data_IF_895553923363
#
_entry.id   IF_895553923363
#
_cell.length_a   1.000
_cell.length_b   1.000
_cell.length_c   1.000
_cell.angle_alpha   90.00
_cell.angle_beta   90.00
_cell.angle_gamma   90.00
#
_symmetry.space_group_name_H-M   'P 1'
#
loop_
_entity.id
_entity.type
_entity.pdbx_description
1 polymer ?
#
# COMPACT_ATOMS: atom_id res chain seq x y z
N UNK A 1 15.62 -9.33 -24.40
CA UNK A 1 15.49 -10.20 -22.73
C UNK A 1 15.29 -9.28 -22.32
N UNK A 2 14.43 -9.47 -21.34
CA UNK A 2 14.45 -8.30 -19.92
C UNK A 2 15.43 -8.32 -19.43
N UNK A 3 15.83 -7.15 -19.35
CA UNK A 3 17.59 -6.88 -19.07
C UNK A 3 16.92 -5.84 -16.93
N UNK A 4 17.98 -5.99 -16.64
CA UNK A 4 17.92 -4.59 -15.57
C UNK A 4 17.54 -3.00 -15.76
N UNK A 5 18.35 -2.80 -17.04
CA UNK A 5 18.79 -1.29 -17.44
C UNK A 5 17.29 -0.82 -18.13
N UNK A 6 17.12 -2.24 -19.31
CA UNK A 6 15.58 -2.21 -19.97
C UNK A 6 14.29 -1.74 -19.45
N UNK A 7 14.03 -2.68 -18.30
CA UNK A 7 12.87 -2.83 -17.53
C UNK A 7 12.92 -1.37 -16.66
N UNK A 8 14.37 -0.87 -16.35
CA UNK A 8 14.63 0.52 -14.99
C UNK A 8 14.11 1.54 -16.11
N UNK A 9 14.78 1.74 -16.82
CA UNK A 9 14.31 2.96 -18.22
C UNK A 9 12.90 2.46 -18.56
N UNK A 10 12.20 1.70 -18.95
CA UNK A 10 10.75 1.48 -18.97
C UNK A 10 9.53 2.05 -17.79
N UNK A 11 10.38 1.72 -16.58
CA UNK A 11 9.84 2.08 -15.09
C UNK A 11 9.77 3.57 -15.33
N UNK A 12 10.79 4.10 -15.32
CA UNK A 12 11.01 5.78 -14.80
C UNK A 12 10.02 6.58 -16.41
N UNK A 13 10.33 5.96 -17.64
CA UNK A 13 9.12 6.06 -19.02
C UNK A 13 7.76 6.58 -18.09
N UNK A 14 7.18 5.01 -17.68
CA UNK A 14 5.82 4.70 -17.36
C UNK A 14 5.69 5.57 -16.15
N UNK A 15 3.86 5.23 -16.04
CA UNK A 15 3.25 5.65 -15.01
C UNK A 15 2.52 4.48 -13.58
N UNK A 16 2.68 3.10 -14.80
CA UNK A 16 2.60 2.03 -13.98
C UNK A 16 3.08 1.06 -14.58
N UNK A 17 3.09 -0.35 -13.28
CA UNK A 17 4.03 -1.67 -13.81
C UNK A 17 3.49 -2.05 -14.66
N UNK A 18 2.01 -2.24 -14.69
CA UNK A 18 0.86 -2.41 -16.11
C UNK A 18 1.24 -2.22 -17.42
N UNK A 19 1.60 -0.96 -17.64
CA UNK A 19 2.06 -0.78 -19.16
C UNK A 19 3.23 -1.10 -19.08
N UNK A 20 4.29 -1.00 -18.69
CA UNK A 20 5.42 -2.33 -18.64
C UNK A 20 5.35 -3.09 -19.28
N UNK A 21 4.52 -3.92 -18.31
CA UNK A 21 4.35 -5.62 -18.65
C UNK A 21 3.85 -5.47 -19.87
N UNK A 22 2.68 -4.94 -20.59
CA UNK A 22 2.31 -4.47 -21.70
C UNK A 22 3.19 -4.18 -22.71
N UNK A 23 4.42 -3.62 -22.92
CA UNK A 23 5.71 -3.25 -23.25
C UNK A 23 6.24 -4.52 -23.47
N UNK A 24 6.46 -5.13 -22.65
CA UNK A 24 7.03 -6.33 -22.97
C UNK A 24 6.52 -7.21 -23.33
N UNK A 25 5.15 -7.56 -23.23
CA UNK A 25 4.24 -8.75 -23.42
C UNK A 25 4.64 -9.74 -22.47
N UNK A 26 4.68 -9.48 -21.29
CA UNK A 26 4.86 -10.08 -19.83
C UNK A 26 3.80 -9.86 -19.05
N UNK A 27 3.30 -10.73 -18.02
CA UNK A 27 2.92 -10.51 -17.02
C UNK A 27 3.08 -9.53 -15.82
N UNK A 28 2.58 -9.14 -15.20
CA UNK A 28 2.76 -8.19 -13.89
C UNK A 28 3.18 -9.39 -12.78
N UNK A 29 3.03 -10.44 -12.76
CA UNK A 29 4.03 -11.06 -11.63
C UNK A 29 5.16 -11.24 -12.14
N UNK A 30 5.52 -11.49 -13.79
CA UNK A 30 6.96 -11.81 -14.32
C UNK A 30 7.74 -10.51 -14.31
N UNK A 31 6.89 -9.01 -14.08
CA UNK A 31 7.91 -7.98 -13.90
C UNK A 31 8.42 -8.33 -12.22
N UNK A 32 7.28 -8.34 -10.94
CA UNK A 32 8.08 -8.19 -9.85
C UNK A 32 8.66 -9.50 -9.73
N UNK A 33 8.58 -10.31 -10.01
CA UNK A 33 9.34 -11.69 -9.68
C UNK A 33 11.01 -11.36 -10.50
N UNK A 34 11.21 -10.55 -11.68
CA UNK A 34 12.74 -10.16 -12.24
C UNK A 34 12.95 -9.43 -11.46
N UNK A 35 11.96 -7.82 -11.07
CA UNK A 35 12.55 -7.24 -9.67
C UNK A 35 13.08 -7.62 -8.37
N UNK A 36 12.79 -8.51 -8.04
CA UNK A 36 12.71 -9.43 -7.04
C UNK A 36 14.28 -10.53 -6.96
N UNK A 37 14.26 -11.07 -7.91
CA UNK A 37 15.51 -11.68 -8.50
C UNK A 37 17.02 -11.09 -8.54
N UNK A 38 16.82 -9.60 -8.76
CA UNK A 38 18.21 -8.47 -8.36
C UNK A 38 18.11 -8.17 -6.90
N UNK A 39 17.07 -8.96 -6.35
CA UNK A 39 16.83 -7.77 -4.32
C UNK A 39 16.67 -6.40 -4.58
N UNK A 40 16.18 -5.90 -5.89
CA UNK A 40 15.27 -4.88 -5.94
C UNK A 40 13.47 -4.72 -4.87
N UNK A 41 13.24 -3.30 -4.97
CA UNK A 41 12.00 -3.30 -5.09
C UNK A 41 11.56 -2.66 -6.48
N UNK A 42 10.49 -2.13 -6.47
CA UNK A 42 9.79 -1.41 -7.35
C UNK A 42 10.62 0.67 -7.31
N UNK A 43 10.46 0.44 -6.04
CA UNK A 43 10.84 1.89 -5.75
C UNK A 43 12.29 2.17 -6.11
N UNK A 44 13.33 1.19 -5.81
CA UNK A 44 14.65 1.30 -6.07
C UNK A 44 14.81 1.26 -7.57
N UNK A 45 13.96 0.97 -8.80
CA UNK A 45 13.72 1.41 -10.10
C UNK A 45 13.84 2.32 -10.29
N UNK A 46 12.82 3.40 -9.67
CA UNK A 46 12.02 4.75 -9.83
C UNK A 46 13.50 5.52 -9.56
N UNK A 47 13.20 6.60 -10.40
CA UNK A 47 14.49 7.73 -10.17
C UNK A 47 13.92 8.50 -9.34
N UNK A 48 14.60 8.51 -7.92
CA UNK A 48 14.05 9.46 -7.08
C UNK A 48 13.90 10.96 -7.60
N UNK A 49 14.74 11.28 -8.66
CA UNK A 49 14.51 12.89 -9.08
C UNK A 49 13.48 13.05 -10.19
N UNK A 50 13.00 11.64 -10.21
CA UNK A 50 11.84 11.91 -11.21
C UNK A 50 10.30 12.06 -10.09
N UNK A 51 10.47 11.42 -9.22
CA UNK A 51 9.07 11.71 -8.53
C UNK A 51 8.88 13.08 -7.45
N UNK A 52 7.77 13.75 -7.23
CA UNK A 52 7.31 14.85 -6.85
C UNK A 52 8.29 14.97 -5.52
N UNK A 53 8.56 15.98 -5.58
CA UNK A 53 9.25 16.41 -4.21
C UNK A 53 8.66 16.55 -2.79
N UNK A 54 9.08 16.41 -1.73
CA UNK A 54 8.63 16.63 -0.51
C UNK A 54 7.26 18.22 -0.45
N UNK A 55 7.77 19.55 -0.73
CA UNK A 55 7.15 20.35 -1.16
C UNK A 55 5.69 20.40 -2.25
N UNK A 56 6.43 19.81 -3.23
CA UNK A 56 5.16 19.43 -4.06
C UNK A 56 4.05 18.68 -4.09
N UNK A 57 4.63 17.79 -3.13
CA UNK A 57 3.30 16.87 -2.41
C UNK A 57 3.01 17.58 -1.13
N UNK A 58 3.49 18.35 -0.24
CA UNK A 58 2.85 18.98 0.58
C UNK A 58 1.77 19.85 0.03
N UNK A 59 2.11 20.99 -1.13
CA UNK A 59 1.33 21.94 -1.81
C UNK A 59 0.34 21.09 -2.19
N UNK A 60 0.31 19.90 -3.22
CA UNK A 60 -0.36 19.29 -3.77
C UNK A 60 -1.75 18.77 -2.43
N UNK A 61 -0.57 17.94 -1.69
CA UNK A 61 -2.37 17.63 -0.12
C UNK A 61 -2.35 18.83 -0.01
N UNK A 62 -2.13 20.05 0.45
CA UNK A 62 -2.76 21.10 0.48
C UNK A 62 -3.93 21.57 0.05
N UNK A 63 -4.04 21.61 -1.54
CA UNK A 63 -4.69 21.95 -2.62
C UNK A 63 -6.13 20.68 -2.31
N UNK A 64 -5.52 19.26 -2.19
CA UNK A 64 -7.07 18.66 -1.80
C UNK A 64 -7.22 19.08 -0.64
N UNK A 65 -6.84 18.92 0.41
CA UNK A 65 -7.50 19.76 1.96
C UNK A 65 -8.02 20.92 1.63
N UNK A 66 -7.54 22.02 0.86
CA UNK A 66 -8.67 23.24 1.07
C UNK A 66 -10.20 23.07 0.17
N UNK A 67 -9.85 21.68 -0.95
CA UNK A 67 -11.22 21.27 -1.34
C UNK A 67 -12.28 20.52 -0.49
N UNK A 68 -12.28 20.06 0.41
CA UNK A 68 -12.39 18.94 1.59
C UNK A 68 -14.19 20.18 2.00
N UNK A 69 -14.61 19.38 1.94
CA UNK A 69 -15.68 19.58 3.10
C UNK A 69 -15.63 20.11 4.58
N UNK A 70 -16.57 20.74 5.32
CA UNK A 70 -16.11 20.83 6.82
C UNK A 70 -16.44 19.44 7.20
N UNK A 71 -17.43 18.31 6.87
CA UNK A 71 -17.54 17.57 7.70
C UNK A 71 -16.07 16.11 7.24
N UNK A 72 -15.73 16.26 6.27
CA UNK A 72 -14.49 15.78 5.61
C UNK A 72 -13.43 15.89 6.38
N UNK A 73 -13.03 17.55 6.82
CA UNK A 73 -12.22 17.94 7.68
C UNK A 73 -12.45 17.29 9.43
N UNK A 74 -13.78 16.78 9.90
CA UNK A 74 -13.97 16.64 10.90
C UNK A 74 -13.52 15.49 10.64
N UNK A 75 -14.02 14.26 9.97
CA UNK A 75 -13.24 13.06 9.59
C UNK A 75 -12.09 12.84 9.59
N UNK A 76 -11.43 13.00 8.86
CA UNK A 76 -9.73 13.03 8.74
C UNK A 76 -8.80 14.04 9.88
N UNK A 77 -9.53 14.78 10.50
CA UNK A 77 -8.88 15.52 11.65
C UNK A 77 -8.46 14.20 12.82
N UNK A 78 -6.95 14.01 12.59
CA UNK A 78 -6.47 13.01 13.84
C UNK A 78 -6.02 13.67 14.61
N UNK A 79 -6.37 12.78 16.11
CA UNK A 79 -5.83 14.20 17.18
C UNK A 79 -7.07 14.26 18.20
N UNK A 80 -8.83 13.82 17.50
CA UNK A 80 -9.91 13.43 18.18
C UNK A 80 -9.85 12.50 18.94
N UNK A 81 -9.03 11.68 18.77
CA UNK A 81 -9.49 10.52 19.99
C UNK A 81 -9.42 10.51 20.82
N UNK A 82 -9.84 10.03 21.70
CA UNK A 82 -9.52 9.57 23.51
C UNK A 82 -7.87 9.88 23.99
N UNK A 83 -7.47 10.70 25.17
CA UNK A 83 -6.29 11.28 25.15
C UNK A 83 -5.51 9.57 25.86
N UNK A 84 -6.56 8.46 26.04
CA UNK A 84 -5.89 7.18 26.51
C UNK A 84 -6.28 6.42 25.46
N UNK A 85 -5.66 5.26 24.70
CA UNK A 85 -6.62 4.21 23.85
C UNK A 85 -7.01 3.36 25.03
N UNK A 86 -8.12 3.32 24.82
CA UNK A 86 -8.98 1.64 25.71
C UNK A 86 -8.90 1.02 24.59
N UNK A 87 -8.32 -0.59 24.65
CA UNK A 87 -8.44 -1.90 24.44
C UNK A 87 -10.24 -2.09 23.93
N UNK A 88 -10.49 -2.89 23.33
CA UNK A 88 -12.16 -2.89 22.77
C UNK A 88 -12.49 -3.93 24.31
N UNK A 89 -13.46 -3.22 24.63
CA UNK A 89 -14.06 -4.12 25.88
C UNK A 89 -14.58 -5.62 25.22
N UNK A 90 -13.48 -6.81 25.63
CA UNK A 90 -14.27 -8.15 25.64
C UNK A 90 -15.01 -8.17 26.45
N UNK A 91 -16.68 -8.31 26.25
CA UNK A 91 -17.45 -9.13 26.83
C UNK A 91 -17.15 -10.26 27.03
N UNK A 92 -16.28 -10.65 28.15
CA UNK A 92 -16.67 -12.53 28.33
C UNK A 92 -17.93 -12.92 28.65
N UNK A 93 -18.49 -13.53 27.05
CA UNK A 93 -19.99 -13.99 27.50
C UNK A 93 -20.94 -13.94 26.07
N UNK A 94 -20.23 -13.92 24.78
CA UNK A 94 -21.37 -13.58 23.84
C UNK A 94 -20.59 -14.75 22.78
N UNK A 95 -20.51 -16.33 23.04
CA UNK A 95 -20.23 -17.47 22.58
C UNK A 95 -21.47 -17.73 22.45
N UNK A 96 -22.48 -17.58 21.34
CA UNK A 96 -23.76 -17.94 20.84
C UNK A 96 -23.20 -18.90 19.94
N UNK A 97 -23.23 -20.08 20.38
CA UNK A 97 -22.95 -21.61 19.52
C UNK A 97 -22.50 -21.49 18.61
N UNK A 98 -20.93 -21.76 17.94
CA UNK A 98 -20.58 -22.61 17.18
C UNK A 98 -19.10 -23.22 17.80
N UNK A 99 -19.44 -24.52 18.70
CA UNK A 99 -18.02 -25.00 18.89
C UNK A 99 -18.00 -26.69 19.81
N UNK A 100 -19.48 -27.42 19.33
CA UNK A 100 -19.39 -28.66 19.52
C UNK A 100 -18.76 -29.46 18.38
N UNK A 101 -17.54 -30.46 18.70
CA UNK A 101 -17.06 -31.56 17.83
C UNK A 101 -15.30 -30.77 17.59
N UNK A 102 -14.70 -30.69 18.25
CA UNK A 102 -12.76 -30.95 18.45
C UNK A 102 -12.04 -31.39 19.65
N UNK A 103 -13.09 -32.67 20.00
CA UNK A 103 -12.19 -33.19 21.10
C UNK A 103 -10.91 -34.32 20.81
N UNK A 104 -10.02 -33.03 20.45
CA UNK A 104 -8.74 -33.74 20.33
C UNK A 104 -7.99 -33.84 21.77
N UNK A 105 -8.55 -35.67 21.78
CA UNK A 105 -7.56 -36.03 22.98
C UNK A 105 -6.44 -36.59 22.80
N UNK A 106 -5.48 -35.97 23.68
CA UNK A 106 -4.16 -36.08 23.68
C UNK A 106 -3.83 -37.63 24.42
N UNK A 107 -3.60 -38.58 23.67
CA UNK A 107 -2.31 -39.99 24.67
C UNK A 107 -1.30 -39.73 24.01
#
# INVERSE_FOLDING_TARGET
MLTKETLQAAIVESTSVTEVAKRFKASNQVIYARIRSWGLSLDDLRDPEVGPTPEEIAERAAEVRESWTPSEHRRRAVGGAPRRWRPPAYREGELIGVAESLSISRR
#
